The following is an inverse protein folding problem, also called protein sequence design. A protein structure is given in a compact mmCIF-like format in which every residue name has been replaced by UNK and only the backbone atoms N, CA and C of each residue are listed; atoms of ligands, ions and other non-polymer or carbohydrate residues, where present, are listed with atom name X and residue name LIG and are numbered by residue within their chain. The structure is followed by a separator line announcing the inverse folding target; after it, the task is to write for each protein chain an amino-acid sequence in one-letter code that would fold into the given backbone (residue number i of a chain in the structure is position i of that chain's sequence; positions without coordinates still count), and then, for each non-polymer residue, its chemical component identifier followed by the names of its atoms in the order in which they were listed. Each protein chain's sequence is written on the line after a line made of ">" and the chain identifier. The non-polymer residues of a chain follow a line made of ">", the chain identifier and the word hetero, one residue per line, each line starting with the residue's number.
data_IF_717135666217
#
_entry.id   IF_717135666217
#
_cell.length_a   1.000
_cell.length_b   1.000
_cell.length_c   1.000
_cell.angle_alpha   90.00
_cell.angle_beta   90.00
_cell.angle_gamma   90.00
#
_symmetry.space_group_name_H-M   'P 1'
#
loop_
_entity.id
_entity.type
_entity.pdbx_description
1 polymer ?
#
# COMPACT_ATOMS: atom_id res chain seq x y z
N UNK A 1 24.47 -42.16 45.51
CA UNK A 1 23.17 -42.25 44.07
C UNK A 1 22.08 -40.79 44.58
N UNK A 2 21.90 -40.72 45.53
CA UNK A 2 20.97 -39.50 45.42
C UNK A 2 21.17 -38.58 44.63
N UNK A 3 22.58 -37.97 45.36
CA UNK A 3 23.10 -36.35 44.20
C UNK A 3 23.34 -36.59 42.55
N UNK A 4 23.50 -37.54 42.33
CA UNK A 4 23.78 -38.21 40.86
C UNK A 4 22.01 -37.99 40.49
N UNK A 5 21.43 -38.38 41.26
CA UNK A 5 19.67 -38.12 40.58
C UNK A 5 19.22 -36.80 40.82
N UNK A 6 19.97 -35.75 41.51
CA UNK A 6 19.66 -34.54 42.09
C UNK A 6 20.20 -33.52 41.29
N UNK A 7 21.64 -34.23 40.39
CA UNK A 7 22.47 -33.47 39.20
C UNK A 7 21.57 -33.85 37.83
N UNK A 8 21.19 -34.87 38.07
CA UNK A 8 20.29 -35.53 36.28
C UNK A 8 19.06 -34.46 36.20
N UNK A 9 18.44 -34.30 37.12
CA UNK A 9 17.23 -33.88 37.27
C UNK A 9 17.64 -32.13 36.94
N UNK A 10 18.46 -31.30 37.36
CA UNK A 10 19.04 -30.27 36.93
C UNK A 10 19.35 -29.78 35.67
N UNK A 11 19.75 -30.82 35.06
CA UNK A 11 20.26 -30.27 33.87
C UNK A 11 18.87 -30.38 32.58
N UNK A 12 18.12 -30.91 33.09
CA UNK A 12 16.43 -31.50 32.52
C UNK A 12 15.90 -29.94 32.32
N UNK A 13 16.14 -28.95 33.63
CA UNK A 13 15.64 -28.04 33.50
C UNK A 13 15.83 -27.03 32.82
N UNK A 14 17.27 -26.75 32.43
CA UNK A 14 18.36 -26.41 31.27
C UNK A 14 18.02 -25.95 29.85
N UNK A 15 17.16 -26.38 29.43
CA UNK A 15 16.60 -26.39 27.90
C UNK A 15 15.60 -25.06 27.88
N UNK A 16 16.20 -23.70 27.71
CA UNK A 16 15.85 -22.74 26.73
C UNK A 16 15.53 -23.14 25.30
N UNK A 17 14.19 -23.00 25.10
CA UNK A 17 14.06 -22.94 23.53
C UNK A 17 15.00 -21.86 23.07
N UNK A 18 15.53 -22.19 22.04
CA UNK A 18 16.62 -21.31 21.24
C UNK A 18 16.59 -20.80 20.24
N UNK A 19 15.90 -19.90 19.49
CA UNK A 19 15.64 -19.76 18.20
C UNK A 19 16.07 -18.85 17.08
N UNK A 20 16.14 -18.70 15.97
CA UNK A 20 17.33 -17.81 15.24
C UNK A 20 16.04 -17.33 13.75
N UNK A 21 16.01 -15.81 13.78
CA UNK A 21 15.13 -15.27 13.12
C UNK A 21 16.19 -14.16 12.11
N UNK A 22 15.80 -13.73 11.06
CA UNK A 22 16.59 -12.98 10.39
C UNK A 22 15.82 -11.55 10.92
N UNK A 23 16.47 -10.53 10.90
CA UNK A 23 16.02 -9.48 11.13
C UNK A 23 15.42 -8.42 9.64
N UNK A 24 14.34 -8.85 9.49
CA UNK A 24 13.64 -8.40 8.66
C UNK A 24 12.72 -6.90 9.09
N UNK A 25 12.78 -5.46 7.63
CA UNK A 25 11.75 -5.08 7.50
C UNK A 25 10.42 -5.31 8.27
N UNK A 26 9.86 -4.22 8.88
CA UNK A 26 8.63 -4.52 9.04
C UNK A 26 7.70 -4.72 8.31
N UNK A 27 7.55 -4.01 6.93
CA UNK A 27 6.92 -4.34 5.60
C UNK A 27 7.93 -4.12 4.95
N UNK A 28 7.41 -4.74 3.62
CA UNK A 28 8.22 -4.86 2.19
C UNK A 28 7.09 -4.57 1.16
N UNK A 29 7.33 -3.59 0.56
CA UNK A 29 5.88 -2.91 -0.83
C UNK A 29 6.80 -3.53 -1.86
N UNK A 30 5.85 -3.96 -2.78
CA UNK A 30 6.13 -3.98 -4.23
C UNK A 30 5.02 -2.96 -4.95
N UNK A 31 5.65 -2.21 -5.35
CA UNK A 31 5.13 -1.18 -6.15
C UNK A 31 4.76 -1.61 -7.20
N UNK A 32 3.88 -1.38 -7.99
CA UNK A 32 3.26 -1.52 -9.20
C UNK A 32 2.44 -0.57 -10.10
N UNK A 33 2.33 -0.58 -11.11
CA UNK A 33 1.71 0.09 -11.85
C UNK A 33 0.89 0.02 -11.89
N UNK A 34 -0.20 1.31 -11.87
CA UNK A 34 -1.48 1.41 -11.95
C UNK A 34 -2.02 1.84 -13.27
N UNK A 35 -1.01 2.85 -13.94
CA UNK A 35 -1.25 3.10 -15.44
C UNK A 35 -0.36 2.90 -16.17
N UNK A 36 -0.72 2.57 -17.91
CA UNK A 36 -0.07 2.53 -18.96
C UNK A 36 0.88 3.61 -19.37
N UNK A 37 1.83 3.65 -19.97
CA UNK A 37 2.88 5.05 -20.44
C UNK A 37 4.28 4.74 -20.27
N UNK A 38 4.69 5.25 -21.33
CA UNK A 38 6.19 5.50 -21.55
C UNK A 38 6.89 6.34 -19.93
N UNK A 39 7.53 5.69 -19.23
CA UNK A 39 8.29 6.04 -18.38
C UNK A 39 9.47 7.50 -18.63
N UNK A 40 9.74 8.49 -17.95
CA UNK A 40 9.83 9.80 -18.25
C UNK A 40 11.00 10.05 -17.37
N UNK A 41 11.17 9.49 -16.47
CA UNK A 41 11.95 9.79 -15.40
C UNK A 41 11.82 8.08 -14.84
N UNK A 42 13.44 8.37 -13.73
CA UNK A 42 13.28 6.97 -12.89
C UNK A 42 14.65 7.07 -11.97
N UNK A 43 14.30 7.38 -10.88
CA UNK A 43 15.57 7.77 -9.96
C UNK A 43 16.22 6.79 -9.54
N UNK A 44 16.85 6.31 -10.42
CA UNK A 44 18.26 5.12 -9.79
C UNK A 44 19.31 5.26 -9.15
N UNK A 45 19.29 6.70 -8.47
CA UNK A 45 20.49 6.85 -8.07
C UNK A 45 20.21 6.75 -6.23
N UNK A 46 18.77 6.78 -5.90
CA UNK A 46 18.17 6.49 -4.86
C UNK A 46 17.77 5.26 -4.31
N UNK A 47 18.68 4.04 -4.98
CA UNK A 47 18.25 3.10 -4.82
C UNK A 47 19.56 2.67 -3.41
N UNK A 48 19.38 1.67 -2.43
CA UNK A 48 19.92 1.60 -1.41
C UNK A 48 20.05 2.94 -0.50
N UNK A 49 18.66 3.90 -0.66
CA UNK A 49 18.70 4.99 0.76
C UNK A 49 16.91 5.12 0.43
N UNK A 50 17.42 5.90 2.14
CA UNK A 50 15.75 6.38 1.63
C UNK A 50 15.26 7.54 0.99
N UNK A 51 13.91 7.65 0.44
CA UNK A 51 13.40 7.98 -0.45
C UNK A 51 12.91 10.05 -0.26
N UNK A 52 12.72 9.80 1.35
CA UNK A 52 12.86 11.48 1.33
C UNK A 52 11.89 12.54 0.97
N UNK A 53 10.79 12.47 0.53
CA UNK A 53 10.05 12.44 -0.38
C UNK A 53 10.33 12.94 -1.59
N UNK A 54 10.94 12.27 -2.48
CA UNK A 54 11.66 11.84 -3.45
C UNK A 54 10.47 11.49 -4.66
N UNK A 55 10.78 11.97 -5.70
CA UNK A 55 9.91 11.38 -6.88
C UNK A 55 10.80 10.08 -7.09
N UNK A 56 10.35 9.03 -7.19
CA UNK A 56 10.61 7.96 -7.99
C UNK A 56 10.65 7.43 -9.38
N UNK A 57 9.44 7.72 -9.69
CA UNK A 57 9.41 7.25 -11.32
C UNK A 57 8.16 8.49 -11.20
N UNK A 58 8.35 9.20 -12.85
CA UNK A 58 7.82 9.66 -13.77
C UNK A 58 7.09 8.92 -14.78
N UNK A 59 5.93 8.83 -15.55
CA UNK A 59 5.43 8.60 -16.68
C UNK A 59 4.93 9.34 -17.50
N UNK A 60 4.87 9.10 -18.62
CA UNK A 60 4.52 10.29 -19.60
C UNK A 60 3.19 11.11 -19.30
N UNK A 61 2.40 12.22 -19.03
CA UNK A 61 1.13 12.71 -18.38
C UNK A 61 0.60 13.98 -19.68
N UNK A 62 1.56 14.31 -20.28
CA UNK A 62 1.31 15.16 -21.07
C UNK A 62 -0.26 15.52 -21.65
N UNK A 63 -0.54 14.43 -22.60
CA UNK A 63 -1.84 14.12 -23.30
C UNK A 63 -3.32 13.75 -21.96
N UNK A 64 -2.52 13.20 -21.18
CA UNK A 64 -3.82 13.36 -19.72
C UNK A 64 -3.67 14.56 -19.30
N UNK A 65 -2.76 15.34 -19.49
CA UNK A 65 -2.74 16.77 -18.50
C UNK A 65 -3.91 17.73 -19.72
N UNK A 66 -3.75 17.53 -21.15
CA UNK A 66 -4.27 18.24 -22.04
C UNK A 66 -5.50 18.26 -21.99
N UNK A 67 -5.76 16.67 -22.09
CA UNK A 67 -7.66 16.54 -21.71
C UNK A 67 -7.86 16.63 -20.56
N UNK A 68 -7.48 17.09 -19.59
CA UNK A 68 -8.00 17.19 -18.21
C UNK A 68 -8.30 18.77 -18.50
N UNK A 69 -7.92 19.26 -19.36
CA UNK A 69 -8.08 20.99 -19.57
C UNK A 69 -8.88 21.28 -20.43
N UNK A 70 -9.09 20.21 -21.70
CA UNK A 70 -10.08 20.33 -22.63
C UNK A 70 -11.16 19.67 -22.09
N UNK A 71 -11.11 19.03 -21.43
CA UNK A 71 -12.55 18.31 -20.65
C UNK A 71 -13.44 19.80 -19.52
N UNK A 72 -12.57 19.90 -18.39
CA UNK A 72 -12.72 21.14 -17.82
C UNK A 72 -13.74 22.63 -18.50
N UNK A 73 -13.33 22.51 -20.03
CA UNK A 73 -13.92 23.67 -20.56
C UNK A 73 -14.82 23.55 -21.32
N UNK A 74 -15.33 21.63 -21.97
CA UNK A 74 -16.26 21.26 -21.99
C UNK A 74 -17.10 21.40 -21.04
N UNK A 75 -17.14 21.26 -19.73
CA UNK A 75 -17.91 21.00 -18.75
C UNK A 75 -18.45 22.51 -18.03
N UNK A 76 -17.67 23.73 -18.62
CA UNK A 76 -18.19 25.06 -18.42
C UNK A 76 -19.13 25.47 -19.42
N UNK A 77 -18.54 24.84 -20.88
CA UNK A 77 -19.58 25.18 -21.59
C UNK A 77 -21.75 24.06 -21.40
N UNK A 78 -21.22 23.45 -21.19
CA UNK A 78 -22.17 22.11 -20.81
C UNK A 78 -23.10 22.94 -19.90
N UNK A 79 -22.37 23.47 -18.26
CA UNK A 79 -22.87 24.06 -17.76
C UNK A 79 -24.02 25.70 -18.18
N UNK A 80 -23.00 26.16 -18.88
CA UNK A 80 -23.61 27.78 -19.52
C UNK A 80 -24.69 27.04 -20.63
N UNK A 81 -24.83 26.35 -21.31
CA UNK A 81 -25.90 25.54 -22.07
C UNK A 81 -27.20 24.91 -20.84
N UNK A 82 -26.95 24.56 -19.68
CA UNK A 82 -28.07 24.20 -19.16
C UNK A 82 -28.61 25.04 -18.54
N UNK A 83 -27.81 26.18 -18.13
CA UNK A 83 -28.29 27.36 -17.88
C UNK A 83 -29.32 28.40 -18.65
N UNK A 84 -28.93 28.46 -19.94
CA UNK A 84 -29.99 28.89 -21.32
C UNK A 84 -30.97 28.25 -20.78
N UNK A 85 -30.72 26.51 -21.40
CA UNK A 85 -32.18 25.72 -21.33
C UNK A 85 -33.18 25.70 -20.23
N UNK A 86 -32.50 26.03 -19.35
CA UNK A 86 -33.40 25.86 -17.57
C UNK A 86 -33.87 27.10 -17.82
N UNK A 87 -33.37 28.26 -18.01
CA UNK A 87 -34.00 29.52 -18.16
C UNK A 87 -35.30 29.53 -19.41
N UNK A 88 -35.22 29.11 -20.76
CA UNK A 88 -36.08 28.75 -21.91
C UNK A 88 -37.19 27.97 -21.16
N UNK A 89 -37.14 26.64 -20.89
CA UNK A 89 -37.82 25.94 -19.92
C UNK A 89 -38.81 26.92 -19.02
N UNK A 90 -38.32 27.19 -18.02
CA UNK A 90 -38.94 28.31 -17.14
C UNK A 90 -40.16 29.53 -18.04
N UNK A 91 -39.24 30.08 -18.98
CA UNK A 91 -40.19 31.08 -19.91
C UNK A 91 -40.89 30.25 -20.63
N UNK A 92 -41.25 29.21 -21.40
CA UNK A 92 -41.76 28.35 -21.92
C UNK A 92 -43.28 27.81 -20.98
N UNK A 93 -42.59 27.12 -19.79
CA UNK A 93 -43.45 26.78 -18.84
C UNK A 93 -44.95 27.96 -18.17
N UNK A 94 -44.31 28.84 -18.05
CA UNK A 94 -45.69 30.45 -18.24
C UNK A 94 -46.07 30.95 -19.20
N UNK A 95 -45.89 30.08 -20.48
CA UNK A 95 -46.57 30.16 -21.61
C UNK A 95 -48.06 29.43 -21.31
N UNK A 96 -49.15 29.96 -21.36
CA UNK A 96 -50.32 28.80 -21.56
C UNK A 96 -50.77 28.24 -22.39
N UNK A 97 -50.27 29.31 -23.59
CA UNK A 97 -51.11 28.54 -25.25
C UNK A 97 -49.70 27.93 -25.49
N UNK A 98 -48.61 27.11 -24.69
CA UNK A 98 -47.63 26.02 -25.40
C UNK A 98 -48.64 24.66 -24.83
N UNK A 99 -47.91 24.11 -25.59
CA UNK A 99 -48.84 22.38 -25.66
C UNK A 99 -47.68 21.69 -24.43
N UNK A 100 -48.04 20.92 -23.66
CA UNK A 100 -47.61 20.04 -22.82
C UNK A 100 -46.24 19.29 -23.44
N UNK A 101 -46.88 19.08 -24.76
CA UNK A 101 -45.68 18.41 -25.72
C UNK A 101 -44.19 18.90 -25.82
N UNK A 102 -44.72 20.42 -26.41
CA UNK A 102 -43.51 21.65 -26.47
C UNK A 102 -42.63 21.59 -24.52
N UNK A 103 -43.31 21.92 -23.91
CA UNK A 103 -43.05 21.62 -22.44
C UNK A 103 -42.02 20.79 -22.38
N UNK A 104 -42.40 19.53 -22.53
CA UNK A 104 -41.72 18.71 -22.19
C UNK A 104 -40.48 18.31 -22.94
N UNK A 105 -40.78 18.57 -24.13
CA UNK A 105 -39.54 18.30 -25.38
C UNK A 105 -38.32 19.50 -25.08
N UNK A 106 -38.95 20.92 -23.97
CA UNK A 106 -37.83 21.66 -23.63
C UNK A 106 -37.18 21.42 -22.10
N UNK A 107 -37.76 20.21 -21.79
CA UNK A 107 -37.76 19.95 -19.97
C UNK A 107 -36.97 18.39 -20.74
N UNK A 108 -36.69 18.06 -21.75
CA UNK A 108 -35.67 16.34 -22.28
C UNK A 108 -34.36 17.20 -22.85
N UNK A 109 -34.67 18.51 -23.18
CA UNK A 109 -33.20 18.82 -23.15
C UNK A 109 -32.93 19.27 -22.24
N UNK A 110 -32.94 19.63 -21.55
CA UNK A 110 -32.03 20.12 -20.14
C UNK A 110 -31.87 18.91 -19.07
N UNK A 111 -32.50 17.69 -19.44
CA UNK A 111 -32.35 16.36 -19.01
C UNK A 111 -30.76 15.76 -19.45
N UNK A 112 -30.99 16.03 -20.76
CA UNK A 112 -30.24 15.50 -21.59
C UNK A 112 -28.38 16.15 -21.41
N UNK A 113 -28.84 17.74 -21.20
CA UNK A 113 -27.49 18.29 -20.98
C UNK A 113 -26.43 18.36 -19.28
N UNK A 114 -28.10 17.54 -18.29
CA UNK A 114 -27.25 17.21 -17.23
C UNK A 114 -26.96 16.01 -17.07
N UNK A 115 -27.59 14.66 -17.86
CA UNK A 115 -26.57 13.67 -17.93
C UNK A 115 -25.36 13.38 -18.80
N UNK A 116 -25.03 14.50 -19.87
CA UNK A 116 -23.58 14.54 -20.78
C UNK A 116 -22.64 15.41 -19.23
N UNK A 117 -23.40 16.31 -18.57
CA UNK A 117 -22.38 17.34 -17.18
C UNK A 117 -21.82 16.04 -16.19
N UNK A 118 -22.72 14.85 -16.27
CA UNK A 118 -22.58 13.84 -15.27
C UNK A 118 -21.59 13.04 -15.77
N UNK A 119 -21.59 12.52 -17.11
CA UNK A 119 -20.83 11.71 -17.64
C UNK A 119 -19.10 12.42 -17.83
N UNK A 120 -18.99 14.49 -18.27
CA UNK A 120 -18.14 14.78 -18.05
C UNK A 120 -17.48 14.86 -17.37
N UNK A 121 -18.11 15.00 -15.83
CA UNK A 121 -17.36 15.22 -14.93
C UNK A 121 -17.01 13.83 -14.18
N UNK A 122 -17.10 12.86 -14.71
CA UNK A 122 -16.74 10.79 -14.56
C UNK A 122 -15.69 11.30 -15.37
N UNK A 123 -15.27 11.52 -16.40
CA UNK A 123 -14.24 11.60 -17.42
C UNK A 123 -12.96 12.70 -16.36
N UNK A 124 -13.12 13.79 -15.75
CA UNK A 124 -12.49 14.42 -15.03
C UNK A 124 -12.21 14.03 -14.36
N UNK A 125 -12.44 12.95 -13.77
CA UNK A 125 -11.82 12.40 -12.02
C UNK A 125 -11.19 10.95 -12.64
N UNK A 126 -11.47 10.92 -14.07
CA UNK A 126 -10.44 9.28 -13.89
C UNK A 126 -9.07 9.57 -14.16
N UNK A 127 -9.27 10.74 -15.60
CA UNK A 127 -8.43 11.65 -15.78
C UNK A 127 -7.69 12.24 -14.78
N UNK A 128 -7.96 12.94 -13.18
CA UNK A 128 -7.22 13.32 -12.33
C UNK A 128 -6.40 11.93 -11.76
N UNK A 129 -6.99 10.99 -11.65
CA UNK A 129 -6.78 9.87 -10.82
C UNK A 129 -5.42 9.35 -11.71
N UNK A 130 -6.04 8.82 -12.84
CA UNK A 130 -4.81 8.56 -14.10
C UNK A 130 -3.11 9.76 -13.91
N UNK A 131 -3.69 10.92 -14.05
CA UNK A 131 -2.68 11.73 -13.97
C UNK A 131 -1.50 11.25 -12.69
N UNK A 132 -2.61 11.46 -11.47
CA UNK A 132 -2.09 11.04 -10.19
C UNK A 132 -0.89 9.81 -9.84
N UNK A 133 -1.56 8.89 -10.28
CA UNK A 133 -1.03 7.47 -10.79
C UNK A 133 0.19 7.43 -11.92
N UNK A 134 0.38 8.26 -12.24
CA UNK A 134 1.85 8.79 -13.21
C UNK A 134 3.21 9.37 -12.52
N UNK A 135 2.43 9.78 -11.34
CA UNK A 135 3.82 10.27 -10.55
C UNK A 135 4.04 9.75 -9.16
N UNK A 136 5.17 8.92 -9.21
CA UNK A 136 5.16 8.00 -7.80
C UNK A 136 6.12 8.47 -7.23
N UNK A 137 5.93 9.00 -5.63
CA UNK A 137 6.53 10.20 -4.96
C UNK A 137 6.62 9.28 -3.42
N UNK A 138 7.62 8.78 -3.08
CA UNK A 138 7.99 7.83 -1.99
C UNK A 138 8.28 8.66 -0.60
N UNK A 139 7.63 8.72 0.53
CA UNK A 139 8.15 10.09 1.96
C UNK A 139 9.18 9.58 2.54
N UNK A 140 9.14 8.27 3.14
CA UNK A 140 9.84 7.95 4.10
C UNK A 140 10.69 6.59 3.82
N UNK A 141 9.92 5.53 3.07
CA UNK A 141 10.18 4.21 2.99
C UNK A 141 12.17 3.75 2.73
N UNK A 142 12.48 3.09 2.71
CA UNK A 142 14.39 2.49 2.10
C UNK A 142 13.61 2.15 0.75
N UNK A 143 14.68 2.53 -0.48
CA UNK A 143 14.17 1.91 -1.93
C UNK A 143 15.21 1.23 -2.16
N UNK A 144 14.85 0.08 -2.60
CA UNK A 144 15.59 -1.56 -2.26
C UNK A 144 15.89 -1.92 -4.03
N UNK A 145 15.22 -1.74 -5.01
CA UNK A 145 15.50 -1.60 -6.08
C UNK A 145 14.37 -0.76 -7.15
N UNK A 146 15.18 -0.47 -8.24
CA UNK A 146 14.13 0.30 -9.06
C UNK A 146 13.84 -0.50 -10.71
N UNK A 147 12.79 -1.26 -10.45
CA UNK A 147 13.02 -2.73 -12.19
C UNK A 147 12.60 -2.00 -13.19
N UNK A 148 12.37 -0.97 -13.53
CA UNK A 148 12.29 0.26 -14.46
C UNK A 148 13.13 1.19 -14.68
N UNK A 149 13.66 2.26 -16.62
CA UNK A 149 14.46 2.39 -17.07
C UNK A 149 13.54 3.69 -17.37
N UNK A 150 14.15 5.06 -17.41
CA UNK A 150 13.61 5.81 -18.15
C UNK A 150 13.69 5.60 -19.78
N UNK A 151 12.99 5.55 -20.20
CA UNK A 151 12.36 5.27 -21.44
C UNK A 151 11.54 3.97 -21.60
N UNK A 152 11.68 3.04 -21.06
CA UNK A 152 10.45 1.98 -20.63
C UNK A 152 8.91 1.68 -20.90
N UNK A 153 8.29 1.08 -21.63
CA UNK A 153 7.03 1.01 -21.56
C UNK A 153 6.44 0.22 -20.41
N UNK A 154 5.57 0.73 -19.48
CA UNK A 154 4.94 -0.14 -18.58
C UNK A 154 2.91 -0.06 -18.61
N UNK A 155 2.81 -1.47 -18.21
CA UNK A 155 1.27 -1.68 -18.24
C UNK A 155 0.86 -1.86 -16.92
N UNK A 156 -0.69 -1.82 -16.67
CA UNK A 156 -0.97 -1.75 -15.14
C UNK A 156 -0.05 -3.60 -14.79
N UNK A 157 0.14 -3.27 -13.64
CA UNK A 157 0.47 -3.88 -12.91
C UNK A 157 2.25 -4.76 -13.59
N UNK A 158 3.07 -4.12 -13.99
CA UNK A 158 4.10 -3.74 -14.22
C UNK A 158 4.81 -3.39 -12.74
N UNK A 159 5.65 -4.49 -12.05
CA UNK A 159 6.38 -3.76 -11.16
C UNK A 159 7.43 -2.37 -11.29
N UNK A 160 7.27 -1.54 -10.57
CA UNK A 160 7.76 -0.48 -10.83
C UNK A 160 9.27 -0.01 -10.04
N UNK A 161 8.73 -0.37 -8.65
CA UNK A 161 10.25 -0.39 -7.63
C UNK A 161 9.65 -1.18 -6.30
N UNK A 162 10.63 -1.46 -5.90
CA UNK A 162 10.88 -1.89 -4.60
C UNK A 162 11.17 -1.24 -3.21
N UNK A 163 10.02 -1.00 -2.19
CA UNK A 163 10.48 -0.27 -0.59
C UNK A 163 9.94 -1.00 0.41
N UNK A 164 10.98 -0.49 1.20
CA UNK A 164 10.99 -1.09 2.85
C UNK A 164 10.85 -0.46 4.20
N UNK A 165 9.60 -0.54 4.86
CA UNK A 165 9.37 0.48 6.30
C UNK A 165 10.41 -0.07 6.85
N UNK A 166 11.47 0.34 7.17
CA UNK A 166 12.63 0.35 8.46
C UNK A 166 12.16 0.66 9.76
N UNK A 167 11.39 1.57 10.22
CA UNK A 167 10.91 2.02 11.20
C UNK A 167 11.15 0.84 12.36
N UNK A 168 10.92 -0.25 11.91
CA UNK A 168 10.95 -1.13 13.05
C UNK A 168 11.20 -2.91 12.35
N UNK A 169 11.74 -3.23 12.89
CA UNK A 169 12.00 -5.13 12.00
C UNK A 169 11.56 -5.91 12.81
N UNK A 170 11.15 -6.89 12.50
CA UNK A 170 10.45 -7.95 12.68
C UNK A 170 11.38 -9.35 12.74
N UNK A 171 11.27 -9.92 13.62
CA UNK A 171 11.70 -11.32 13.74
C UNK A 171 10.38 -12.71 13.51
N UNK A 172 10.18 -13.47 12.33
CA UNK A 172 9.96 -13.98 12.45
C UNK A 172 9.95 -15.73 12.66
N UNK A 173 9.84 -16.91 13.34
CA UNK A 173 10.54 -17.81 14.02
C UNK A 173 9.19 -18.46 13.98
N UNK A 174 9.10 -20.14 13.59
CA UNK A 174 8.85 -20.89 14.21
C UNK A 174 8.94 -21.84 15.25
N UNK A 175 7.88 -22.47 16.28
CA UNK A 175 7.52 -22.95 17.53
C UNK A 175 6.84 -24.12 17.63
N UNK A 176 7.01 -25.12 18.34
CA UNK A 176 6.26 -26.20 18.36
C UNK A 176 4.97 -25.59 19.25
N UNK A 177 4.22 -26.37 18.64
CA UNK A 177 2.62 -25.95 19.34
C UNK A 177 2.55 -26.43 20.48
N UNK A 178 2.83 -27.42 21.45
CA UNK A 178 3.07 -27.34 22.07
C UNK A 178 3.85 -26.93 23.41
N UNK A 179 4.90 -26.19 22.83
CA UNK A 179 5.60 -24.89 23.61
C UNK A 179 4.61 -23.79 23.60
N UNK A 180 4.19 -23.17 22.89
CA UNK A 180 3.82 -22.27 23.02
C UNK A 180 3.07 -21.23 23.81
N UNK A 181 1.89 -22.05 24.34
CA UNK A 181 1.64 -21.79 25.75
C UNK A 181 2.86 -21.08 27.15
N UNK A 182 3.97 -22.21 26.74
CA UNK A 182 5.01 -21.79 27.77
C UNK A 182 6.20 -20.47 27.61
N UNK A 183 5.68 -20.18 26.62
CA UNK A 183 6.78 -19.23 25.74
C UNK A 183 6.40 -17.63 26.36
N UNK A 184 4.83 -17.48 25.77
CA UNK A 184 4.33 -16.32 26.59
C UNK A 184 4.60 -15.24 27.72
N UNK A 185 5.24 -16.77 28.63
CA UNK A 185 5.24 -16.21 30.41
C UNK A 185 6.73 -15.70 30.46
N UNK A 186 7.67 -16.37 29.57
CA UNK A 186 9.22 -16.64 29.64
C UNK A 186 9.73 -14.70 29.33
N UNK A 187 10.74 -14.34 29.69
CA UNK A 187 11.30 -12.88 29.22
C UNK A 187 12.48 -13.43 28.32
N UNK A 188 12.17 -12.50 27.03
CA UNK A 188 12.74 -12.36 25.32
C UNK A 188 14.40 -11.65 26.32
N UNK A 189 14.94 -12.80 25.63
CA UNK A 189 16.57 -12.18 25.44
C UNK A 189 16.62 -12.48 23.24
N UNK A 190 17.59 -11.56 22.89
CA UNK A 190 17.92 -11.55 21.91
C UNK A 190 19.84 -10.93 21.99
N UNK A 191 20.53 -12.20 20.94
CA UNK A 191 21.97 -12.33 21.27
C UNK A 191 22.12 -12.30 22.43
N UNK A 192 21.84 -12.77 23.58
CA UNK A 192 21.93 -13.19 25.09
C UNK A 192 21.49 -12.10 26.09
N UNK A 193 21.36 -11.17 25.20
CA UNK A 193 20.90 -9.63 26.09
C UNK A 193 19.32 -9.38 26.34
N UNK A 194 18.73 -9.34 28.00
CA UNK A 194 18.03 -9.07 27.92
C UNK A 194 17.06 -8.14 27.32
N UNK A 195 15.87 -8.37 26.92
CA UNK A 195 15.01 -7.46 26.09
C UNK A 195 13.78 -6.72 26.89
N UNK A 196 13.26 -5.72 26.46
CA UNK A 196 11.53 -5.27 26.33
C UNK A 196 10.88 -5.56 25.29
N UNK A 197 11.45 -6.82 24.17
CA UNK A 197 10.69 -6.74 23.63
C UNK A 197 9.02 -8.14 23.70
N UNK A 198 8.40 -7.84 23.19
CA UNK A 198 7.36 -8.88 23.44
C UNK A 198 6.63 -9.27 22.25
N UNK A 199 5.75 -10.67 22.30
CA UNK A 199 5.54 -11.37 21.14
C UNK A 199 4.39 -10.27 20.53
N UNK A 200 4.48 -9.93 19.09
CA UNK A 200 3.53 -9.41 18.70
C UNK A 200 2.25 -9.92 17.93
N UNK A 201 2.82 -11.24 17.49
CA UNK A 201 1.76 -12.18 16.89
C UNK A 201 2.51 -13.66 17.25
N UNK A 202 1.20 -14.77 16.86
CA UNK A 202 1.46 -15.52 17.12
C UNK A 202 0.32 -16.32 16.06
N UNK A 203 0.58 -17.08 15.15
CA UNK A 203 -0.19 -17.43 13.83
C UNK A 203 -0.53 -19.09 14.24
N UNK A 204 -1.71 -19.03 14.95
CA UNK A 204 -1.96 -20.28 15.30
C UNK A 204 -3.04 -21.21 14.59
N UNK A 205 -2.53 -20.89 13.46
CA UNK A 205 -2.73 -21.69 11.93
C UNK A 205 -1.07 -22.47 11.48
N UNK A 206 -0.58 -23.48 11.49
CA UNK A 206 0.06 -24.12 11.25
C UNK A 206 0.48 -23.65 9.66
N UNK A 207 1.66 -23.86 8.92
CA UNK A 207 2.56 -23.30 7.93
C UNK A 207 2.02 -24.88 7.01
N UNK A 208 1.66 -24.35 5.64
CA UNK A 208 1.97 -25.72 4.70
C UNK A 208 3.38 -26.51 4.83
N UNK A 209 4.38 -25.96 5.04
CA UNK A 209 6.44 -26.08 5.77
C UNK A 209 6.09 -26.98 6.71
N UNK A 210 5.81 -25.86 8.10
CA UNK A 210 5.81 -26.51 9.19
C UNK A 210 4.56 -26.51 9.80
N UNK A 211 4.27 -28.06 9.77
CA UNK A 211 2.78 -28.03 9.97
C UNK A 211 2.59 -28.49 11.57
N UNK A 212 3.57 -28.80 12.31
CA UNK A 212 3.94 -29.15 13.90
C UNK A 212 4.08 -27.50 14.57
N UNK A 213 4.42 -26.50 14.05
CA UNK A 213 4.81 -25.57 14.89
C UNK A 213 4.46 -24.36 14.34
N UNK A 214 3.75 -23.20 15.53
CA UNK A 214 3.36 -22.25 14.97
C UNK A 214 4.60 -20.80 14.62
N UNK A 215 4.18 -20.37 13.70
CA UNK A 215 4.90 -19.15 13.42
C UNK A 215 4.89 -17.86 14.46
N UNK A 216 5.85 -17.47 15.25
CA UNK A 216 5.91 -16.49 16.14
C UNK A 216 7.02 -15.19 15.78
N UNK A 217 5.83 -13.87 15.97
CA UNK A 217 6.67 -12.92 15.48
C UNK A 217 7.04 -11.92 16.61
N UNK A 218 7.87 -11.63 16.46
CA UNK A 218 8.51 -10.40 17.50
C UNK A 218 8.68 -9.00 16.34
N UNK A 219 8.39 -7.90 17.40
CA UNK A 219 8.39 -6.34 16.84
C UNK A 219 10.15 -5.99 17.59
N UNK A 220 11.08 -5.84 16.90
CA UNK A 220 12.12 -4.79 17.52
C UNK A 220 12.07 -3.67 17.33
N UNK A 221 12.53 -2.32 17.99
CA UNK A 221 12.44 -0.89 17.69
C UNK A 221 14.30 -0.83 17.68
N UNK A 222 14.44 0.41 17.13
CA UNK A 222 16.14 0.89 16.87
C UNK A 222 16.76 -0.20 16.96
N UNK A 223 17.13 -0.42 15.56
CA UNK A 223 17.47 -1.08 14.28
C UNK A 223 18.30 -0.14 13.71
N UNK A 224 20.02 -0.65 13.81
CA UNK A 224 20.56 -0.17 12.99
C UNK A 224 21.34 -1.35 12.08
N UNK A 225 21.22 -2.20 12.14
CA UNK A 225 21.38 -3.44 10.78
C UNK A 225 20.67 -4.18 10.52
N UNK A 226 19.85 -4.23 9.11
CA UNK A 226 19.00 -5.40 9.32
C UNK A 226 19.37 -6.47 8.15
N UNK A 227 19.01 -7.37 8.25
CA UNK A 227 19.12 -8.49 7.10
C UNK A 227 20.10 -9.95 8.54
N UNK A 228 20.29 -9.27 9.31
CA UNK A 228 21.32 -10.22 10.35
C UNK A 228 20.65 -11.91 11.10
N UNK A 229 21.26 -12.17 11.02
CA UNK A 229 20.60 -13.53 11.92
C UNK A 229 21.16 -12.80 13.63
N UNK A 230 19.64 -13.35 14.20
CA UNK A 230 19.05 -12.55 15.75
C UNK A 230 18.94 -14.34 16.73
N UNK A 231 19.50 -14.80 17.39
CA UNK A 231 19.70 -15.12 18.46
C UNK A 231 18.43 -14.96 19.64
N UNK A 232 17.47 -16.22 19.38
CA UNK A 232 15.92 -15.35 20.22
C UNK A 232 16.05 -16.73 21.18
N UNK A 233 15.76 -16.20 23.11
CA UNK A 233 15.79 -17.06 23.79
C UNK A 233 14.66 -16.85 24.72
N UNK A 234 14.45 -17.78 25.12
CA UNK A 234 13.33 -17.37 26.08
C UNK A 234 13.29 -18.20 27.33
N UNK A 235 13.25 -17.27 28.64
CA UNK A 235 14.25 -17.67 29.81
C UNK A 235 13.48 -17.46 31.50
#
# INVERSE_FOLDING_TARGET
>A
MKIFIFCFILVNSLIAGEYYAKLEPIESYTVKSAVSGKVVFSNTKIEGSKANNSVIIEIDSKVNKMDLSQSRNKLKYINDMIAIENNNYKRLNKVSSKSAFEKDTQKLKVINLKSSKADMTIQIENLKDTIKNKKLIEKSNYISNIAVKQGDYVTPGTLLYESKDLSKAKLEFYVPINEVENLKEKAIYLDGKKSDVKINKIYTIADSQHISSYKIQLLVSNIDTFSRLVKIEFK
#
